data_IF_280743268978
#
_entry.id   IF_280743268978
#
_cell.length_a   1.000
_cell.length_b   1.000
_cell.length_c   1.000
_cell.angle_alpha   90.00
_cell.angle_beta   90.00
_cell.angle_gamma   90.00
#
_symmetry.space_group_name_H-M   'P 1'
#
loop_
_entity.id
_entity.type
_entity.pdbx_description
1 polymer ?
#
# COMPACT_ATOMS: atom_id res chain seq x y z
N UNK A 1 -0.77 -1.17 -17.20
CA UNK A 1 0.10 -1.42 -16.04
C UNK A 1 0.43 -0.21 -14.73
N UNK A 2 -0.45 -1.08 -13.46
CA UNK A 2 0.20 -0.02 -12.71
C UNK A 2 1.21 -0.52 -12.37
N UNK A 3 1.74 0.45 -11.32
CA UNK A 3 2.84 -0.14 -10.61
C UNK A 3 2.67 0.06 -8.87
N UNK A 4 2.93 -0.76 -8.06
CA UNK A 4 2.70 -0.98 -6.68
C UNK A 4 3.67 -1.08 -5.87
N UNK A 5 3.69 -0.23 -4.77
CA UNK A 5 5.01 -0.31 -3.83
C UNK A 5 5.22 -1.33 -2.84
N UNK A 6 4.09 -1.82 -2.41
CA UNK A 6 3.76 -2.72 -1.46
C UNK A 6 2.58 -4.03 -2.28
N UNK A 7 3.01 -5.51 -1.35
CA UNK A 7 1.94 -5.99 -1.29
C UNK A 7 1.59 -7.12 -0.52
N UNK A 8 1.53 -6.95 0.95
CA UNK A 8 1.28 -7.11 1.87
C UNK A 8 0.25 -8.38 2.24
N UNK A 9 0.74 -9.72 2.47
CA UNK A 9 0.15 -10.89 2.55
C UNK A 9 -0.35 -11.59 3.88
N UNK A 10 -1.71 -10.44 4.13
CA UNK A 10 -1.91 -11.13 5.95
C UNK A 10 -3.19 -11.85 5.37
N UNK A 11 -3.79 -13.06 6.34
CA UNK A 11 -4.38 -14.00 6.08
C UNK A 11 -5.80 -13.71 6.92
N UNK A 12 -4.85 -13.22 8.29
CA UNK A 12 -6.23 -13.54 9.26
C UNK A 12 -5.81 -12.22 10.19
N UNK A 13 -6.99 -11.82 10.83
CA UNK A 13 -6.58 -11.01 11.66
C UNK A 13 -6.09 -10.75 13.10
N UNK A 14 -5.83 -12.37 13.09
CA UNK A 14 -4.95 -12.63 14.58
C UNK A 14 -3.30 -12.85 14.14
N UNK A 15 -3.16 -12.63 12.94
CA UNK A 15 -1.43 -12.62 12.50
C UNK A 15 -1.04 -11.18 13.29
N UNK A 16 -0.02 -11.08 13.70
CA UNK A 16 0.49 -9.79 14.13
C UNK A 16 1.44 -9.23 13.12
N UNK A 17 1.56 -9.39 11.91
CA UNK A 17 2.08 -9.02 10.94
C UNK A 17 1.95 -7.93 10.29
N UNK A 18 2.71 -7.46 9.42
CA UNK A 18 2.20 -6.39 8.77
C UNK A 18 3.47 -5.42 8.44
N UNK A 19 3.87 -4.18 7.80
CA UNK A 19 4.72 -3.07 7.32
C UNK A 19 4.39 -2.19 7.80
N UNK A 20 5.30 -1.22 8.29
CA UNK A 20 5.73 0.36 8.76
C UNK A 20 6.73 0.60 8.16
N UNK A 21 6.65 2.45 7.76
CA UNK A 21 7.19 2.78 6.84
C UNK A 21 7.41 4.34 7.82
N UNK A 22 8.58 4.25 8.37
CA UNK A 22 8.33 5.59 9.77
C UNK A 22 9.71 6.76 9.06
N UNK A 23 9.44 7.60 8.71
CA UNK A 23 10.49 8.47 8.44
C UNK A 23 11.01 8.46 7.52
N UNK A 24 10.46 7.70 6.38
CA UNK A 24 11.08 7.22 5.07
C UNK A 24 11.17 8.44 4.07
N UNK A 25 11.29 8.74 2.84
CA UNK A 25 11.32 9.19 1.48
C UNK A 25 10.79 8.20 0.32
N UNK A 26 9.45 8.20 -0.17
CA UNK A 26 9.13 7.72 -1.23
C UNK A 26 9.12 9.01 -2.34
N UNK A 27 10.00 8.67 -3.97
CA UNK A 27 10.42 8.93 -4.87
C UNK A 27 10.37 8.43 -5.78
N UNK A 28 10.25 8.65 -7.02
CA UNK A 28 10.49 8.24 -8.66
C UNK A 28 10.11 8.69 -9.89
N UNK A 29 10.42 7.97 -10.85
CA UNK A 29 10.44 8.86 -12.06
C UNK A 29 9.27 8.36 -12.95
N UNK A 30 8.28 7.38 -12.93
CA UNK A 30 7.16 6.85 -12.92
C UNK A 30 6.22 7.00 -11.64
N UNK A 31 4.66 6.62 -12.01
CA UNK A 31 3.68 7.36 -11.22
C UNK A 31 3.73 5.74 -10.34
N UNK A 32 2.92 5.37 -9.40
CA UNK A 32 2.64 4.20 -8.81
C UNK A 32 1.70 4.35 -7.90
N UNK A 33 1.12 3.55 -6.79
CA UNK A 33 0.08 3.45 -6.05
C UNK A 33 0.83 3.09 -4.92
N UNK A 34 0.41 3.14 -3.62
CA UNK A 34 1.03 2.94 -2.24
C UNK A 34 1.01 1.40 -2.76
N UNK A 35 0.40 0.86 -2.57
CA UNK A 35 0.08 -0.85 -2.23
C UNK A 35 -1.34 -1.18 -3.15
N UNK A 36 -1.41 -2.83 -3.15
CA UNK A 36 -2.56 -3.54 -3.42
C UNK A 36 -2.41 -4.53 -2.29
N UNK A 37 -3.76 -4.91 -1.54
CA UNK A 37 -3.71 -6.47 -0.96
C UNK A 37 -3.43 -7.33 -1.63
N UNK A 38 -2.50 -8.19 -1.04
CA UNK A 38 -1.89 -9.36 -1.32
C UNK A 38 -3.16 -10.65 -1.02
N UNK A 39 -3.44 -10.50 0.43
CA UNK A 39 -3.94 -10.93 1.70
C UNK A 39 -4.92 -10.34 2.08
N UNK A 40 -6.20 -11.00 2.03
CA UNK A 40 -7.41 -10.05 2.52
C UNK A 40 -7.59 -9.04 3.76
N UNK A 41 -6.68 -9.32 4.95
CA UNK A 41 -6.05 -8.95 6.39
C UNK A 41 -4.85 -7.95 5.74
N UNK A 42 -4.46 -7.44 4.92
CA UNK A 42 -3.30 -6.47 4.63
C UNK A 42 -3.30 -5.61 5.25
N UNK A 43 -1.86 -5.16 5.62
CA UNK A 43 -1.89 -4.04 6.97
C UNK A 43 -0.31 -3.52 6.81
N UNK A 44 -0.50 -2.32 6.55
CA UNK A 44 0.30 -1.23 6.10
C UNK A 44 0.37 0.19 6.61
N UNK A 45 1.52 0.53 7.13
CA UNK A 45 1.20 1.92 7.70
C UNK A 45 2.63 2.83 7.32
N UNK A 46 2.49 3.93 6.91
CA UNK A 46 3.08 4.78 6.40
C UNK A 46 2.95 6.33 7.53
N UNK A 47 4.28 5.88 8.25
CA UNK A 47 3.91 7.23 9.65
C UNK A 47 4.69 8.30 9.06
N UNK A 48 4.91 9.66 9.18
CA UNK A 48 6.14 10.36 8.70
C UNK A 48 6.66 10.51 7.39
N UNK A 49 6.01 10.01 6.34
CA UNK A 49 7.06 9.78 5.27
C UNK A 49 6.26 10.54 4.57
N UNK A 50 7.82 11.41 3.67
CA UNK A 50 7.29 11.71 2.58
C UNK A 50 7.30 11.06 1.33
N UNK A 51 6.34 11.83 1.09
CA UNK A 51 5.54 11.27 -0.46
C UNK A 51 5.45 12.27 -1.55
N UNK A 52 5.97 12.18 -2.68
CA UNK A 52 6.25 12.59 -4.39
C UNK A 52 4.85 12.76 -4.85
N UNK A 53 4.95 13.22 -5.76
CA UNK A 53 3.83 13.55 -7.04
C UNK A 53 3.42 12.06 -7.82
N UNK A 54 4.74 11.08 -7.17
CA UNK A 54 4.71 9.94 -7.91
C UNK A 54 3.62 8.63 -7.29
N UNK A 55 3.28 9.34 -5.88
CA UNK A 55 1.83 8.49 -5.51
C UNK A 55 0.90 9.43 -6.24
N UNK A 56 0.26 7.99 -7.06
CA UNK A 56 -0.93 8.59 -7.21
C UNK A 56 -2.38 9.07 -6.38
N UNK A 57 -3.33 10.19 -6.53
CA UNK A 57 -3.98 10.33 -5.35
C UNK A 57 -4.80 9.40 -4.98
N UNK A 58 -4.92 8.29 -5.45
CA UNK A 58 -6.16 7.36 -4.91
C UNK A 58 -5.17 6.19 -3.89
N UNK A 59 -4.35 6.75 -3.89
CA UNK A 59 -2.74 6.06 -2.66
C UNK A 59 -3.35 4.74 -3.11
N UNK A 60 -4.32 3.53 -3.02
CA UNK A 60 -4.38 1.88 -3.08
C UNK A 60 -4.83 1.50 -4.42
N UNK A 61 -4.94 0.55 -4.84
CA UNK A 61 -5.27 -0.70 -5.71
C UNK A 61 -6.05 -1.79 -5.33
N UNK A 62 -7.22 -1.80 -5.15
CA UNK A 62 -8.33 -2.62 -4.74
C UNK A 62 -8.42 -3.82 -5.41
N UNK A 63 -7.30 -4.11 -6.90
CA UNK A 63 -7.63 -4.97 -7.98
C UNK A 63 -8.70 -5.32 -8.63
N UNK A 64 -9.80 -4.27 -8.78
CA UNK A 64 -11.08 -3.69 -9.50
C UNK A 64 -11.82 -4.76 -8.85
N UNK A 65 -11.71 -5.31 -6.97
CA UNK A 65 -12.85 -5.87 -6.40
C UNK A 65 -12.71 -4.75 -5.19
N UNK A 66 -14.32 -4.21 -5.45
CA UNK A 66 -14.77 -3.34 -4.44
C UNK A 66 -14.65 -4.00 -3.15
N UNK A 67 -15.20 -5.20 -2.92
CA UNK A 67 -15.24 -5.78 -1.54
C UNK A 67 -14.36 -5.64 -0.48
N UNK A 68 -13.23 -5.40 -1.10
CA UNK A 68 -11.70 -5.21 -0.63
C UNK A 68 -11.28 -3.63 0.25
N UNK A 69 -12.42 -2.73 -0.29
CA UNK A 69 -12.28 -1.26 0.05
C UNK A 69 -12.89 -1.59 1.23
N UNK A 70 -12.60 -0.74 2.48
CA UNK A 70 -12.74 -0.69 3.70
C UNK A 70 -12.53 0.19 4.15
#
# INVERSE_FOLDING_TARGET
>A
GGASIIAQRRESPSEKTGFIFQGYKITGVKTAVLGRPWGPYSRVIFALTYMSNVILPQGWDNWGDSSRQR
#
